data_IF_350443756707
#
_entry.id   IF_350443756707
#
_cell.length_a   1.000
_cell.length_b   1.000
_cell.length_c   1.000
_cell.angle_alpha   90.00
_cell.angle_beta   90.00
_cell.angle_gamma   90.00
#
_symmetry.space_group_name_H-M   'P 1'
#
loop_
_entity.id
_entity.type
_entity.pdbx_description
1 polymer ?
#
# COMPACT_ATOMS: atom_id res chain seq x y z
N UNK A 1 -13.53 -50.94 10.64
CA UNK A 1 -13.17 -52.34 9.96
C UNK A 1 -12.42 -51.41 8.83
N UNK A 2 -10.96 -51.36 8.50
CA UNK A 2 -10.57 -50.75 7.80
C UNK A 2 -9.89 -51.90 6.30
N UNK A 3 -10.00 -52.00 4.96
CA UNK A 3 -9.28 -52.27 4.07
C UNK A 3 -7.86 -51.53 3.73
N UNK A 4 -6.93 -52.63 4.45
CA UNK A 4 -5.45 -52.18 4.15
C UNK A 4 -5.11 -53.48 3.02
N UNK A 5 -3.85 -52.75 1.85
CA UNK A 5 -3.78 -53.37 1.13
C UNK A 5 -3.26 -53.29 -0.08
N UNK A 6 -2.04 -52.24 -0.40
CA UNK A 6 -0.50 -53.02 -1.08
C UNK A 6 -0.63 -52.72 -2.47
N UNK A 7 0.56 -51.56 -3.17
CA UNK A 7 2.03 -51.76 -3.36
C UNK A 7 2.25 -52.50 -4.39
N UNK A 8 3.40 -52.03 -5.37
CA UNK A 8 3.87 -51.71 -6.54
C UNK A 8 3.87 -50.25 -6.54
N UNK A 9 4.87 -49.69 -7.38
CA UNK A 9 6.25 -50.03 -8.04
C UNK A 9 6.88 -48.66 -7.96
N UNK A 10 8.28 -48.82 -7.35
CA UNK A 10 9.70 -48.96 -8.21
C UNK A 10 10.20 -48.25 -8.73
N UNK A 11 11.04 -46.98 -8.78
CA UNK A 11 12.33 -46.51 -9.70
C UNK A 11 12.83 -46.61 -10.84
N UNK A 12 13.24 -45.62 -11.34
CA UNK A 12 14.88 -45.55 -12.13
C UNK A 12 14.26 -44.28 -12.87
N UNK A 13 15.41 -43.12 -12.96
CA UNK A 13 16.99 -43.34 -12.77
C UNK A 13 17.49 -41.78 -13.48
N UNK A 14 18.25 -41.41 -12.74
CA UNK A 14 19.32 -40.98 -12.92
C UNK A 14 20.21 -39.98 -14.03
N UNK A 15 21.04 -39.01 -14.32
CA UNK A 15 21.56 -38.37 -15.19
C UNK A 15 21.04 -36.74 -15.40
N UNK A 16 21.44 -35.87 -15.52
CA UNK A 16 22.81 -35.55 -15.66
C UNK A 16 23.13 -34.12 -15.50
N UNK A 17 24.23 -33.76 -15.32
CA UNK A 17 25.22 -32.04 -14.80
C UNK A 17 25.42 -31.72 -16.45
N UNK A 18 25.39 -30.33 -16.29
CA UNK A 18 26.13 -29.28 -17.35
C UNK A 18 26.70 -28.29 -16.28
N UNK A 19 27.91 -27.80 -16.64
CA UNK A 19 28.42 -26.96 -16.10
C UNK A 19 28.69 -26.01 -17.15
N UNK A 20 28.62 -24.51 -17.30
CA UNK A 20 28.83 -23.70 -18.01
C UNK A 20 29.52 -22.76 -17.35
N UNK A 21 30.77 -21.82 -17.83
CA UNK A 21 31.29 -20.91 -17.02
C UNK A 21 32.08 -19.70 -17.52
N UNK A 22 32.25 -18.33 -16.80
CA UNK A 22 32.77 -17.33 -17.19
C UNK A 22 31.86 -16.34 -18.32
N UNK A 23 31.96 -15.13 -18.09
CA UNK A 23 33.13 -14.30 -17.95
C UNK A 23 33.68 -13.38 -16.62
N UNK A 24 34.79 -13.42 -16.03
CA UNK A 24 35.39 -12.09 -15.35
C UNK A 24 35.73 -11.05 -16.20
N UNK A 25 35.77 -10.13 -16.08
CA UNK A 25 36.66 -8.90 -16.98
C UNK A 25 37.47 -8.06 -15.58
N UNK A 26 38.48 -7.81 -15.43
CA UNK A 26 39.26 -7.69 -15.05
C UNK A 26 40.08 -5.92 -15.32
N UNK A 27 40.00 -5.30 -14.26
CA UNK A 27 40.64 -3.86 -14.55
C UNK A 27 40.74 -2.95 -13.34
N UNK A 28 42.12 -2.96 -12.71
CA UNK A 28 42.79 -1.50 -11.97
C UNK A 28 43.99 -1.86 -12.46
N UNK A 29 44.38 -0.41 -11.51
CA UNK A 29 44.59 0.56 -10.64
C UNK A 29 45.11 1.81 -10.96
N UNK A 30 45.25 2.34 -10.63
CA UNK A 30 46.30 3.71 -10.03
C UNK A 30 45.76 5.26 -10.52
N UNK A 31 45.92 6.04 -9.52
CA UNK A 31 45.37 7.45 -10.10
C UNK A 31 46.15 8.64 -8.54
N UNK A 32 46.13 8.15 -8.00
CA UNK A 32 46.62 9.38 -6.84
C UNK A 32 48.29 9.84 -6.84
N UNK A 33 48.95 10.47 -6.96
CA UNK A 33 48.89 11.86 -5.99
C UNK A 33 48.94 12.96 -6.53
N UNK A 34 48.41 14.34 -6.26
CA UNK A 34 49.15 15.64 -5.40
C UNK A 34 48.82 16.21 -4.95
N UNK A 35 48.96 17.25 -3.03
CA UNK A 35 49.23 18.18 -3.25
C UNK A 35 48.92 19.25 -3.89
N UNK A 36 48.46 20.88 -3.84
CA UNK A 36 48.39 21.50 -2.59
C UNK A 36 47.63 22.71 -2.92
N UNK A 37 46.89 23.57 -1.60
CA UNK A 37 46.30 24.54 -1.93
C UNK A 37 46.98 26.23 -2.52
N UNK A 38 45.86 26.54 -2.66
CA UNK A 38 46.39 28.18 -3.04
C UNK A 38 45.20 29.18 -2.05
N UNK A 39 45.04 29.77 -1.31
CA UNK A 39 44.90 29.84 -0.33
C UNK A 39 45.17 31.31 -1.00
N UNK A 40 43.50 32.32 -1.80
CA UNK A 40 43.74 34.15 -2.07
C UNK A 40 42.68 34.54 -1.20
N UNK A 41 42.97 35.69 -0.48
CA UNK A 41 42.23 36.16 0.53
C UNK A 41 41.07 37.00 0.60
N UNK A 42 39.98 37.38 1.32
CA UNK A 42 38.88 38.17 1.86
C UNK A 42 38.57 39.30 0.70
N UNK A 43 37.46 39.46 0.68
CA UNK A 43 36.31 40.63 0.54
C UNK A 43 35.46 40.50 1.75
N UNK A 44 34.77 41.01 2.60
CA UNK A 44 34.27 41.21 3.75
C UNK A 44 33.38 42.86 3.20
N UNK A 45 32.39 42.52 2.85
CA UNK A 45 31.04 43.28 2.62
C UNK A 45 29.84 42.46 3.29
N UNK A 46 29.28 43.48 4.35
CA UNK A 46 28.52 43.24 5.20
C UNK A 46 26.90 44.03 4.33
N UNK A 47 26.24 42.99 4.22
CA UNK A 47 24.54 43.12 3.52
C UNK A 47 23.59 42.76 5.80
N UNK A 48 23.62 43.92 5.46
CA UNK A 48 22.53 43.78 6.87
C UNK A 48 21.14 44.10 6.15
N UNK A 49 20.46 43.16 6.59
CA UNK A 49 19.56 42.90 5.11
C UNK A 49 18.30 42.32 5.28
N UNK A 50 17.76 42.28 6.65
CA UNK A 50 16.21 41.88 7.14
C UNK A 50 15.66 40.34 6.47
N UNK A 51 15.96 39.32 7.15
CA UNK A 51 15.08 38.07 7.07
C UNK A 51 13.57 39.12 7.57
N UNK A 52 12.63 38.81 6.35
CA UNK A 52 11.55 38.88 6.26
C UNK A 52 10.86 37.41 7.33
N UNK A 53 9.82 37.86 7.95
CA UNK A 53 9.20 36.59 8.15
C UNK A 53 7.74 36.21 6.92
N UNK A 54 8.52 35.11 5.83
CA UNK A 54 7.88 34.79 5.39
C UNK A 54 6.50 33.75 5.56
N UNK A 55 5.25 34.25 5.11
CA UNK A 55 4.03 33.83 6.33
C UNK A 55 3.35 33.18 5.50
N UNK A 56 3.32 32.35 6.27
CA UNK A 56 1.90 30.89 5.53
C UNK A 56 1.81 30.07 4.79
N UNK A 57 2.97 29.70 5.09
CA UNK A 57 2.98 27.70 4.43
C UNK A 57 2.09 27.39 5.39
N UNK A 58 0.91 26.91 4.98
CA UNK A 58 0.35 25.99 5.54
C UNK A 58 0.19 24.54 5.57
N UNK A 59 1.04 24.05 5.00
CA UNK A 59 1.80 22.69 4.72
C UNK A 59 2.27 22.14 6.55
N UNK A 60 1.49 21.31 7.00
CA UNK A 60 2.30 20.79 8.36
C UNK A 60 3.54 20.16 8.34
N UNK A 61 4.47 20.64 9.50
CA UNK A 61 5.59 19.70 9.51
C UNK A 61 5.69 18.83 9.41
N UNK A 62 5.68 18.25 8.09
CA UNK A 62 6.25 16.35 8.22
C UNK A 62 7.33 16.00 6.98
N UNK A 63 8.01 15.13 6.61
CA UNK A 63 9.58 15.17 6.13
C UNK A 63 8.94 15.33 4.39
N UNK A 64 8.42 16.38 3.91
CA UNK A 64 8.46 16.79 2.35
C UNK A 64 8.03 15.63 1.63
N UNK A 65 7.30 14.11 1.78
CA UNK A 65 6.99 13.48 1.01
C UNK A 65 5.43 14.09 0.26
N UNK A 66 4.80 13.65 -0.73
CA UNK A 66 3.70 13.77 -1.54
C UNK A 66 2.49 14.01 -0.23
N UNK A 67 1.58 14.41 -0.68
CA UNK A 67 0.61 14.65 -0.42
C UNK A 67 -0.87 14.00 -0.78
N UNK A 68 -1.68 13.08 -0.35
CA UNK A 68 -2.89 12.27 -0.89
C UNK A 68 -3.92 13.18 -1.17
N UNK A 69 -4.52 13.13 -2.25
CA UNK A 69 -5.59 13.61 -2.58
C UNK A 69 -6.64 12.59 -3.46
N UNK A 70 -7.72 12.31 -3.23
CA UNK A 70 -8.66 11.73 -4.05
C UNK A 70 -8.82 12.21 -5.26
N UNK A 71 -9.06 11.48 -6.24
CA UNK A 71 -9.00 12.26 -7.84
C UNK A 71 -10.38 11.71 -8.45
N UNK A 72 -10.77 10.87 -8.15
CA UNK A 72 -11.94 10.04 -8.56
C UNK A 72 -12.28 9.17 -7.60
N UNK A 73 -13.71 8.19 -7.73
CA UNK A 73 -14.28 7.56 -6.71
C UNK A 73 -15.27 7.19 -8.17
N UNK A 74 -15.31 5.63 -8.17
CA UNK A 74 -16.68 4.79 -8.97
C UNK A 74 -17.72 5.16 -8.57
N UNK A 75 -18.92 5.28 -9.84
CA UNK A 75 -20.07 5.38 -9.27
C UNK A 75 -20.49 4.05 -8.20
N UNK A 76 -21.67 4.46 -7.57
CA UNK A 76 -22.07 3.89 -6.61
C UNK A 76 -22.58 2.32 -7.11
N UNK A 77 -22.02 1.19 -6.10
CA UNK A 77 -22.22 -0.22 -7.07
C UNK A 77 -24.04 -0.14 -6.94
N UNK A 78 -24.44 -1.51 -7.64
CA UNK A 78 -25.47 -1.68 -8.32
C UNK A 78 -26.56 -2.62 -7.24
N UNK A 79 -24.94 -2.82 -5.97
CA UNK A 79 -25.47 -3.99 -4.63
C UNK A 79 -25.96 -2.55 -3.45
N UNK A 80 -26.82 -2.83 -2.74
CA UNK A 80 -27.22 -2.06 -1.41
C UNK A 80 -26.27 -1.80 -0.63
N UNK A 81 -24.67 -1.10 -0.85
CA UNK A 81 -23.54 -1.01 -0.05
C UNK A 81 -23.53 0.52 -0.52
N UNK A 82 -23.17 1.67 -0.02
CA UNK A 82 -22.49 2.71 -0.06
C UNK A 82 -21.16 3.17 0.53
N UNK A 83 -19.59 2.61 -0.21
CA UNK A 83 -18.62 2.76 0.07
C UNK A 83 -18.63 4.72 0.01
N UNK A 84 -17.81 4.65 0.80
CA UNK A 84 -17.15 6.14 0.71
C UNK A 84 -15.67 6.38 1.48
N UNK A 85 -14.87 6.92 0.64
CA UNK A 85 -13.28 7.24 0.89
C UNK A 85 -13.23 8.67 1.25
N UNK A 86 -12.27 9.06 2.33
CA UNK A 86 -11.95 10.27 2.62
C UNK A 86 -10.18 10.20 3.22
N UNK A 87 -9.57 11.14 2.96
CA UNK A 87 -8.26 11.76 3.53
C UNK A 87 -8.45 12.05 5.32
N UNK A 88 -7.53 11.19 5.84
CA UNK A 88 -7.65 11.95 7.19
C UNK A 88 -6.15 12.12 7.85
N UNK A 89 -4.38 11.43 6.76
CA UNK A 89 -3.69 12.41 7.03
C UNK A 89 -3.33 12.90 5.70
N UNK A 90 -2.96 13.91 5.37
CA UNK A 90 -2.66 14.07 3.97
C UNK A 90 -1.22 14.03 3.51
N UNK A 91 -0.27 13.74 4.60
CA UNK A 91 1.54 13.82 4.05
C UNK A 91 1.90 12.61 4.92
N UNK A 92 2.84 12.09 4.57
CA UNK A 92 3.93 11.95 5.67
C UNK A 92 4.47 12.75 6.59
N UNK A 93 4.71 11.83 8.06
CA UNK A 93 5.71 12.92 9.06
C UNK A 93 6.47 11.36 9.07
N UNK A 94 7.56 11.63 10.07
CA UNK A 94 8.27 10.50 10.62
C UNK A 94 7.88 9.55 11.97
N UNK A 95 6.43 10.13 12.20
CA UNK A 95 5.37 9.14 12.95
C UNK A 95 4.55 8.56 12.42
N UNK A 96 4.06 8.76 11.16
CA UNK A 96 2.70 8.42 10.73
C UNK A 96 2.92 8.42 9.48
N UNK A 97 2.53 7.29 8.38
CA UNK A 97 2.27 7.01 6.76
C UNK A 97 0.81 8.42 6.61
N UNK A 98 0.90 8.59 5.14
CA UNK A 98 -0.40 9.44 4.73
C UNK A 98 -1.60 7.95 5.09
N UNK A 99 -2.79 8.90 5.24
CA UNK A 99 -3.76 7.52 5.80
C UNK A 99 -5.20 8.25 5.24
N UNK A 100 -5.98 7.39 5.22
CA UNK A 100 -7.30 7.16 4.09
C UNK A 100 -8.15 6.60 5.63
N UNK A 101 -9.25 6.67 5.27
CA UNK A 101 -10.83 6.58 5.79
C UNK A 101 -11.58 5.49 4.49
N UNK A 102 -11.62 4.60 4.58
CA UNK A 102 -12.94 3.89 4.03
C UNK A 102 -14.34 3.23 4.91
N UNK A 103 -15.73 3.72 4.62
CA UNK A 103 -16.40 3.62 5.29
C UNK A 103 -17.52 2.94 4.17
N UNK A 104 -17.87 1.76 4.68
CA UNK A 104 -19.44 1.16 4.19
C UNK A 104 -20.95 0.94 4.65
N UNK A 105 -21.48 1.48 3.98
CA UNK A 105 -23.23 2.01 4.48
C UNK A 105 -24.15 0.72 4.37
N UNK A 106 -24.43 -0.18 4.75
CA UNK A 106 -25.84 -0.81 4.05
C UNK A 106 -27.23 0.31 3.97
N UNK A 107 -27.56 0.54 2.48
CA UNK A 107 -28.45 0.79 2.03
C UNK A 107 -29.69 0.29 1.81
N UNK A 108 -29.68 -0.83 2.51
CA UNK A 108 -31.06 -1.35 2.07
C UNK A 108 -32.05 -1.65 3.74
N UNK A 109 -32.74 -2.13 3.81
CA UNK A 109 -34.21 -2.17 4.73
C UNK A 109 -33.95 -3.52 5.17
N UNK A 110 -33.07 -4.47 5.11
CA UNK A 110 -32.19 -5.87 6.06
C UNK A 110 -31.28 -5.86 5.73
N UNK A 111 -30.79 -6.71 6.78
CA UNK A 111 -29.14 -7.34 7.16
C UNK A 111 -28.88 -7.63 6.07
N UNK A 112 -27.22 -7.34 5.83
CA UNK A 112 -26.53 -7.55 5.04
C UNK A 112 -25.23 -8.60 5.05
N UNK A 113 -24.92 -9.80 4.50
CA UNK A 113 -23.95 -10.38 5.17
C UNK A 113 -22.80 -10.14 4.15
N UNK A 114 -21.78 -9.29 3.69
CA UNK A 114 -20.65 -8.97 2.95
C UNK A 114 -19.31 -9.80 3.04
N UNK A 115 -18.67 -9.67 1.90
CA UNK A 115 -17.36 -10.46 1.63
C UNK A 115 -16.70 -10.80 0.59
N UNK A 116 -15.12 -10.69 0.23
CA UNK A 116 -14.47 -10.72 1.39
C UNK A 116 -14.56 -9.50 2.36
N UNK A 117 -14.30 -9.41 4.06
CA UNK A 117 -14.52 -8.37 4.29
C UNK A 117 -13.67 -7.57 4.53
N UNK A 118 -12.40 -7.81 4.12
CA UNK A 118 -11.35 -6.90 4.03
C UNK A 118 -10.90 -5.56 2.87
N UNK A 119 -11.50 -6.71 2.01
CA UNK A 119 -11.90 -6.00 0.26
C UNK A 119 -12.57 -5.17 0.42
N UNK A 120 -13.76 -5.40 1.03
CA UNK A 120 -14.51 -4.53 1.07
C UNK A 120 -14.55 -2.47 1.38
N UNK A 121 -13.10 -2.80 2.66
CA UNK A 121 -12.82 -1.70 3.27
C UNK A 121 -11.28 -1.25 2.93
N UNK A 122 -10.66 -2.30 1.72
CA UNK A 122 -9.33 -2.10 1.49
C UNK A 122 -8.56 -2.40 2.41
N UNK A 123 -8.63 -3.22 3.01
CA UNK A 123 -7.54 -3.79 3.86
C UNK A 123 -6.79 -4.87 3.34
N UNK A 124 -5.36 -4.61 2.80
CA UNK A 124 -4.40 -5.63 2.03
C UNK A 124 -4.70 -5.59 0.91
N UNK A 125 -5.21 -4.29 0.49
CA UNK A 125 -5.57 -3.72 -1.29
C UNK A 125 -3.84 -2.94 -1.68
N UNK A 126 -3.27 -3.69 -2.67
CA UNK A 126 -2.32 -3.44 -3.41
C UNK A 126 -3.31 -2.17 -4.54
N UNK A 127 -2.52 -1.49 -5.51
CA UNK A 127 -3.27 -0.39 -6.27
C UNK A 127 -2.92 -0.72 -7.20
N UNK A 128 -3.72 -0.94 -8.66
CA UNK A 128 -3.56 -1.91 -9.97
C UNK A 128 -2.61 -1.96 -10.51
N UNK A 129 -0.98 -0.66 -10.20
CA UNK A 129 -0.36 -1.31 -10.91
C UNK A 129 0.67 -1.77 -10.06
N UNK A 130 0.78 -1.97 -8.85
CA UNK A 130 1.73 -2.77 -7.66
C UNK A 130 2.65 -1.95 -7.45
N UNK A 131 2.50 -0.50 -6.61
CA UNK A 131 3.00 0.26 -6.28
C UNK A 131 3.31 0.42 -5.03
N UNK A 132 1.92 0.33 -4.68
CA UNK A 132 1.13 0.88 -3.10
C UNK A 132 0.04 -0.60 -2.29
N UNK A 133 -0.03 -0.01 -0.97
CA UNK A 133 -0.63 -0.97 -0.15
C UNK A 133 -1.10 0.01 0.41
N UNK A 134 -2.26 -0.64 0.91
CA UNK A 134 -3.36 0.30 1.79
C UNK A 134 -3.77 -1.06 3.12
N UNK A 135 -3.03 -0.46 4.18
CA UNK A 135 -2.44 -1.48 5.10
C UNK A 135 -2.94 -0.92 6.94
N UNK A 136 -4.12 -2.04 7.06
CA UNK A 136 -5.43 -1.42 8.70
C UNK A 136 -4.01 -0.58 9.28
N UNK A 137 -4.44 0.73 10.03
CA UNK A 137 -3.87 1.26 10.55
C UNK A 137 -4.02 0.78 12.32
N UNK A 138 -2.66 1.33 12.49
CA UNK A 138 -2.30 1.11 13.87
C UNK A 138 -1.79 -0.30 14.57
N UNK A 139 -1.26 -1.04 13.43
CA UNK A 139 -0.66 -2.12 13.27
C UNK A 139 0.89 -1.96 13.10
N UNK A 140 2.18 -2.71 13.28
CA UNK A 140 3.53 -2.68 13.10
C UNK A 140 3.55 -3.39 11.97
N UNK A 141 4.28 -2.42 10.62
CA UNK A 141 4.44 -2.61 9.51
C UNK A 141 6.07 -2.93 9.46
N UNK A 142 7.01 -3.43 9.05
CA UNK A 142 8.25 -3.75 8.45
C UNK A 142 8.81 -2.12 7.54
N UNK A 143 8.38 -0.90 7.54
CA UNK A 143 8.62 0.61 6.50
C UNK A 143 9.68 1.11 7.51
N UNK A 144 10.23 1.56 6.53
CA UNK A 144 11.15 2.68 7.20
C UNK A 144 10.48 4.30 7.55
N UNK A 145 10.35 4.89 9.10
CA UNK A 145 9.77 5.73 9.78
C UNK A 145 10.35 7.23 8.67
N UNK A 146 9.19 7.87 8.23
CA UNK A 146 9.37 9.07 7.78
C UNK A 146 9.34 9.04 5.86
N UNK A 147 9.98 7.42 5.56
CA UNK A 147 9.78 7.28 4.43
C UNK A 147 8.23 6.56 4.02
N UNK A 148 7.97 5.32 4.84
CA UNK A 148 6.89 4.58 4.59
C UNK A 148 6.97 3.89 3.29
N UNK A 149 7.83 3.80 2.29
CA UNK A 149 8.14 2.08 1.79
C UNK A 149 8.86 0.98 3.19
N UNK A 150 8.27 -0.37 2.29
CA UNK A 150 8.10 -1.23 3.17
C UNK A 150 9.21 -1.84 3.00
N UNK A 151 9.98 -2.61 4.09
CA UNK A 151 11.13 -3.24 3.59
C UNK A 151 11.17 -4.56 2.80
N UNK A 152 9.81 -5.07 3.23
CA UNK A 152 9.41 -6.68 2.59
C UNK A 152 8.47 -6.43 2.57
N UNK A 153 7.52 -7.72 1.79
CA UNK A 153 5.92 -7.69 1.08
C UNK A 153 5.25 -8.01 2.25
N UNK A 154 3.95 -8.27 2.41
CA UNK A 154 3.31 -8.21 3.66
C UNK A 154 2.51 -9.86 3.41
N UNK A 155 2.73 -10.53 4.01
CA UNK A 155 2.17 -12.05 4.31
C UNK A 155 0.74 -11.61 4.54
N UNK A 156 -0.30 -12.04 3.90
CA UNK A 156 -1.64 -11.77 4.31
C UNK A 156 -2.18 -13.69 4.53
N UNK A 157 -3.25 -13.39 5.05
CA UNK A 157 -3.81 -15.44 5.06
C UNK A 157 -5.20 -14.97 4.61
N UNK A 158 -5.41 -16.25 3.54
CA UNK A 158 -6.46 -16.55 3.25
C UNK A 158 -7.55 -16.76 3.71
N UNK A 159 -8.12 -16.26 4.62
CA UNK A 159 -8.82 -16.82 5.60
C UNK A 159 -10.04 -15.52 5.24
N UNK A 160 -10.65 -16.12 4.18
CA UNK A 160 -12.04 -15.07 4.00
C UNK A 160 -12.72 -15.07 4.88
N UNK A 161 -12.99 -13.27 4.84
CA UNK A 161 -14.07 -12.94 6.36
C UNK A 161 -15.09 -12.32 5.58
N UNK A 162 -16.25 -12.51 6.43
CA UNK A 162 -17.17 -12.04 6.25
C UNK A 162 -17.67 -10.64 7.40
N UNK A 163 -18.39 -9.55 6.89
CA UNK A 163 -19.31 -8.51 7.88
C UNK A 163 -20.50 -8.30 7.64
N UNK A 164 -21.06 -8.54 8.72
CA UNK A 164 -22.52 -8.57 8.86
C UNK A 164 -22.78 -6.31 9.07
N UNK A 165 -24.08 -6.36 8.57
CA UNK A 165 -24.43 -4.72 8.67
C UNK A 165 -26.07 -4.58 8.77
N UNK A 166 -26.27 -4.40 9.75
CA UNK A 166 -27.82 -4.26 9.97
C UNK A 166 -28.47 -2.75 8.88
N UNK A 167 -29.40 -2.87 8.83
CA UNK A 167 -30.33 -1.73 8.10
C UNK A 167 -29.57 -0.23 8.31
N UNK A 168 -28.64 0.14 7.49
CA UNK A 168 -28.23 2.07 7.91
C UNK A 168 -27.34 1.39 8.78
N UNK A 169 -26.07 0.57 9.07
CA UNK A 169 -25.50 0.26 9.86
C UNK A 169 -24.15 0.57 9.04
N UNK A 170 -23.06 1.03 9.44
CA UNK A 170 -21.79 1.56 8.89
C UNK A 170 -20.33 0.61 9.74
N UNK A 171 -19.53 0.53 8.67
CA UNK A 171 -18.20 -0.12 9.19
C UNK A 171 -17.15 1.02 8.55
N UNK A 172 -16.22 1.17 9.26
CA UNK A 172 -15.23 1.90 8.76
C UNK A 172 -14.05 1.16 9.14
N UNK A 173 -12.66 1.68 8.26
CA UNK A 173 -11.37 0.87 7.79
C UNK A 173 -10.84 2.24 8.32
N UNK A 174 -9.49 2.31 9.07
CA UNK A 174 -8.70 3.11 8.81
C UNK A 174 -7.69 2.62 8.09
N UNK A 175 -7.22 3.14 6.97
CA UNK A 175 -5.82 2.23 5.97
C UNK A 175 -4.64 3.39 6.17
N UNK A 176 -3.52 2.97 6.55
CA UNK A 176 -1.92 3.78 6.27
C UNK A 176 -1.25 3.00 5.10
N UNK A 177 -1.12 4.43 4.48
CA UNK A 177 -0.82 4.05 3.17
C UNK A 177 0.96 3.84 2.70
N UNK A 178 1.25 2.72 1.94
CA UNK A 178 2.59 2.31 1.94
C UNK A 178 3.15 2.53 0.56
N UNK A 179 4.44 2.79 0.19
CA UNK A 179 4.91 2.01 -1.03
C UNK A 179 5.38 0.71 -0.94
N UNK A 180 4.97 -0.42 -1.70
CA UNK A 180 5.65 -1.56 -1.90
C UNK A 180 7.39 -1.22 -2.16
N UNK A 181 8.29 -3.02 -2.09
CA UNK A 181 9.33 -2.83 -1.93
C UNK A 181 9.96 -2.63 -3.52
N UNK A 182 10.68 -1.87 -3.71
CA UNK A 182 11.55 -1.98 -5.18
C UNK A 182 11.77 -0.83 -5.79
N UNK A 183 11.02 0.36 -5.45
CA UNK A 183 11.58 1.48 -6.56
C UNK A 183 12.34 2.35 -5.27
N UNK A 184 13.19 3.60 -5.79
CA UNK A 184 14.18 4.11 -4.93
C UNK A 184 13.18 5.41 -4.50
N UNK A 185 12.24 5.47 -4.87
CA UNK A 185 11.33 6.71 -4.10
C UNK A 185 10.73 6.22 -2.51
N UNK A 186 10.68 6.87 -1.26
CA UNK A 186 10.21 6.82 -0.13
C UNK A 186 8.39 6.57 -0.56
N UNK A 187 7.62 7.17 -0.72
CA UNK A 187 6.46 7.56 -1.73
C UNK A 187 6.51 7.50 -3.23
N UNK A 188 5.67 7.17 -4.31
CA UNK A 188 6.29 7.44 -5.82
C UNK A 188 4.92 8.24 -5.73
N UNK A 189 5.03 9.40 -6.58
CA UNK A 189 4.50 10.06 -7.23
C UNK A 189 3.48 9.96 -8.44
N UNK A 190 2.29 10.25 -8.42
CA UNK A 190 1.72 10.09 -9.82
C UNK A 190 0.04 9.86 -9.55
N UNK A 191 -1.01 9.07 -10.33
CA UNK A 191 -2.26 8.91 -10.07
C UNK A 191 -2.12 7.15 -9.95
N UNK A 192 -2.78 6.59 -8.96
CA UNK A 192 -2.47 5.15 -8.18
C UNK A 192 -4.14 5.23 -8.26
N UNK A 193 -4.82 4.01 -8.71
CA UNK A 193 -6.08 3.45 -8.82
C UNK A 193 -6.08 2.06 -7.85
N UNK A 194 -6.52 1.63 -6.68
CA UNK A 194 -6.86 1.12 -5.91
C UNK A 194 -8.81 0.42 -6.52
N UNK A 195 -8.59 -0.96 -7.08
CA UNK A 195 -10.02 -2.11 -6.86
C UNK A 195 -9.95 -3.16 -5.97
N UNK A 196 -10.99 -3.31 -5.40
CA UNK A 196 -11.57 -4.08 -4.68
C UNK A 196 -13.26 -5.18 -4.98
N UNK A 197 -12.90 -6.39 -5.36
CA UNK A 197 -13.84 -6.86 -5.24
C UNK A 197 -14.59 -8.16 -4.39
N UNK A 198 -15.84 -7.44 -4.18
CA UNK A 198 -16.91 -8.30 -2.52
C UNK A 198 -18.14 -8.88 -3.26
N UNK A 199 -18.82 -9.45 -2.78
CA UNK A 199 -19.97 -9.74 -2.48
C UNK A 199 -20.86 -9.73 -1.46
N UNK A 200 -22.14 -9.48 -1.52
CA UNK A 200 -23.04 -9.06 -0.50
C UNK A 200 -24.60 -10.01 -0.83
N UNK A 201 -24.86 -11.03 0.05
CA UNK A 201 -25.64 -11.55 0.52
C UNK A 201 -27.17 -10.93 1.23
N UNK A 202 -28.52 -11.00 1.06
CA UNK A 202 -29.43 -10.49 2.07
C UNK A 202 -30.22 -11.30 3.14
N UNK A 203 -30.58 -11.25 4.07
CA UNK A 203 -30.45 -11.49 5.23
C UNK A 203 -29.54 -11.98 6.35
N UNK A 204 -29.33 -11.98 7.07
CA UNK A 204 -28.43 -12.56 8.43
C UNK A 204 -27.79 -14.02 8.26
N UNK A 205 -28.97 -15.22 7.71
CA UNK A 205 -28.33 -16.38 8.14
C UNK A 205 -27.90 -16.87 6.25
N UNK A 206 -26.98 -15.67 5.76
CA UNK A 206 -26.77 -16.05 4.77
C UNK A 206 -25.42 -15.71 4.50
N UNK A 207 -24.44 -16.59 3.56
CA UNK A 207 -23.18 -17.06 3.43
C UNK A 207 -23.02 -15.98 1.92
N UNK A 208 -22.13 -15.24 2.77
CA UNK A 208 -21.75 -13.77 1.69
C UNK A 208 -21.42 -14.45 -0.15
N UNK A 209 -20.48 -15.63 -0.11
CA UNK A 209 -20.19 -16.01 -1.66
C UNK A 209 -20.99 -17.09 -1.95
N UNK A 210 -22.83 -16.71 -1.61
CA UNK A 210 -23.96 -17.16 -2.19
C UNK A 210 -24.48 -15.93 -2.75
N UNK A 211 -23.97 -14.50 -2.72
CA UNK A 211 -24.54 -13.58 -3.05
C UNK A 211 -24.47 -12.87 -4.68
N UNK A 212 -24.73 -11.55 -4.57
CA UNK A 212 -24.63 -11.09 -6.02
C UNK A 212 -22.81 -10.51 -5.80
N UNK A 213 -22.04 -10.61 -6.34
CA UNK A 213 -20.73 -10.35 -6.40
C UNK A 213 -20.52 -8.53 -7.47
N UNK A 214 -19.70 -7.60 -6.64
CA UNK A 214 -19.39 -6.22 -7.74
C UNK A 214 -18.10 -6.07 -7.29
N UNK A 215 -17.75 -5.07 -7.82
CA UNK A 215 -16.36 -4.08 -7.91
C UNK A 215 -16.39 -2.25 -7.21
N UNK A 216 -15.74 -2.14 -6.52
CA UNK A 216 -15.87 -0.89 -6.78
C UNK A 216 -14.06 -0.61 -6.72
N UNK A 217 -13.54 0.94 -6.87
CA UNK A 217 -12.06 1.44 -6.43
C UNK A 217 -12.49 3.11 -6.56
N UNK A 218 -11.57 3.36 -6.33
CA UNK A 218 -11.26 4.64 -6.12
C UNK A 218 -9.56 5.45 -6.82
N UNK A 219 -9.77 6.30 -6.97
CA UNK A 219 -8.11 6.40 -7.55
C UNK A 219 -7.64 7.62 -6.41
N UNK A 220 -6.33 8.23 -6.25
CA UNK A 220 -5.49 8.72 -5.80
C UNK A 220 -4.70 9.44 -6.62
N UNK A 221 -4.23 10.90 -6.27
CA UNK A 221 -2.74 11.60 -6.64
C UNK A 221 -1.93 11.48 -5.40
N UNK A 222 -0.59 11.28 -5.51
CA UNK A 222 0.73 11.94 -5.08
C UNK A 222 1.63 12.84 -5.47
N UNK A 223 1.05 13.73 -5.17
CA UNK A 223 2.08 14.99 -5.55
C UNK A 223 2.67 15.88 -4.60
#
# INVERSE_FOLDING_TARGET
MSPTRRDLLRTLAVGTTAVVAGCLSNGSPAGSPTNSPTDTPTDDLPTDGTDTDDSGSTRPTGTGGPGVSIVGTDEAPSLPIRPDVAVVTEAATEETPPQLRVTVTNEADETLNIGEGRDVVFAYVEDDDGMLILLPAGEEYPAEPGCWRLSEGIAVTEEYRTIELDPGESTSQLLDLYALPGEDACLPVGNFRFTATYSVARGPDRIATEGESAEWGFSITLE
#
